data_IF_792151707819
#
_entry.id   IF_792151707819
#
_cell.length_a   1.000
_cell.length_b   1.000
_cell.length_c   1.000
_cell.angle_alpha   90.00
_cell.angle_beta   90.00
_cell.angle_gamma   90.00
#
_symmetry.space_group_name_H-M   'P 1'
#
loop_
_entity.id
_entity.type
_entity.pdbx_description
1 polymer ?
#
# COMPACT_ATOMS: atom_id res chain seq x y z
N UNK A 1 -1.15 -14.00 17.75
CA UNK A 1 -1.56 -12.90 16.72
C UNK A 1 -1.17 -11.08 17.49
N UNK A 2 -1.45 -10.59 18.43
CA UNK A 2 -1.02 -9.51 19.13
C UNK A 2 0.36 -8.73 18.19
N UNK A 3 1.61 -9.70 18.39
CA UNK A 3 2.81 -9.03 18.27
C UNK A 3 3.10 -8.91 17.03
N UNK A 4 2.21 -9.43 16.10
CA UNK A 4 2.01 -9.20 14.09
C UNK A 4 1.42 -7.66 14.30
N UNK A 5 0.51 -7.75 14.96
CA UNK A 5 -0.31 -6.84 14.94
C UNK A 5 0.47 -5.23 15.00
N UNK A 6 1.14 -5.19 16.06
CA UNK A 6 1.64 -4.21 16.82
C UNK A 6 3.27 -4.08 16.10
N UNK A 7 3.85 -5.08 15.41
CA UNK A 7 4.90 -4.78 14.31
C UNK A 7 4.33 -4.12 13.10
N UNK A 8 3.57 -4.56 12.35
CA UNK A 8 2.69 -3.97 11.20
C UNK A 8 2.46 -2.40 11.92
N UNK A 9 1.65 -2.04 12.86
CA UNK A 9 1.48 -0.89 13.27
C UNK A 9 2.93 0.30 14.01
N UNK A 10 3.86 -0.29 14.32
CA UNK A 10 5.02 0.38 14.54
C UNK A 10 6.14 1.12 13.55
N UNK A 11 6.07 -0.24 12.63
CA UNK A 11 6.80 0.40 11.32
C UNK A 11 5.72 1.27 10.01
N UNK A 12 4.38 1.54 10.68
CA UNK A 12 3.53 1.81 10.39
C UNK A 12 3.52 3.15 10.55
N UNK A 13 3.48 3.53 11.77
CA UNK A 13 3.77 4.74 12.99
C UNK A 13 5.10 5.63 12.84
N UNK A 14 5.76 5.33 12.11
CA UNK A 14 7.59 6.00 12.02
C UNK A 14 7.24 6.43 10.78
N UNK A 15 6.98 5.98 9.88
CA UNK A 15 6.59 6.88 8.36
C UNK A 15 5.38 7.45 8.04
N UNK A 16 4.39 7.07 8.73
CA UNK A 16 2.99 7.57 8.51
C UNK A 16 3.42 9.29 9.65
N UNK A 17 4.44 8.98 10.69
CA UNK A 17 4.50 10.79 10.61
C UNK A 17 4.95 11.75 9.81
N UNK A 18 5.45 11.33 8.81
CA UNK A 18 6.21 12.12 8.03
C UNK A 18 6.02 11.63 6.57
N UNK A 19 4.45 11.64 6.25
CA UNK A 19 4.17 10.95 5.03
C UNK A 19 4.34 11.97 3.88
N UNK A 20 3.92 13.18 3.97
CA UNK A 20 4.69 14.33 2.99
C UNK A 20 6.17 13.89 2.72
N UNK A 21 7.06 14.06 3.72
CA UNK A 21 8.81 14.05 3.21
C UNK A 21 9.16 12.38 2.87
N UNK A 22 8.74 11.66 3.39
CA UNK A 22 8.51 10.00 2.49
C UNK A 22 8.38 10.02 0.93
N UNK A 23 7.53 10.21 0.60
CA UNK A 23 6.53 10.29 -0.27
C UNK A 23 6.71 11.45 -1.76
N UNK A 24 7.71 12.52 -1.06
CA UNK A 24 7.79 13.62 -1.55
C UNK A 24 6.55 14.53 -2.16
N UNK A 25 5.88 14.48 -1.44
CA UNK A 25 4.41 15.27 -1.91
C UNK A 25 4.23 17.00 -1.28
N UNK A 26 3.67 17.22 -2.53
CA UNK A 26 3.71 18.57 -2.75
C UNK A 26 2.10 19.52 -2.44
N UNK A 27 2.12 20.20 -1.95
CA UNK A 27 0.92 21.01 -1.31
C UNK A 27 0.59 21.78 -2.79
N UNK A 28 -0.61 21.30 -3.99
CA UNK A 28 -1.59 22.21 -4.59
C UNK A 28 -2.51 22.55 -4.23
N UNK A 29 -2.68 23.56 -4.24
CA UNK A 29 -3.58 24.54 -3.83
C UNK A 29 -4.99 24.76 -5.06
N UNK A 30 -4.27 24.24 -6.55
CA UNK A 30 -5.21 23.90 -7.29
C UNK A 30 -6.40 22.42 -7.02
N UNK A 31 -5.70 21.43 -6.51
CA UNK A 31 -6.21 20.28 -6.29
C UNK A 31 -6.80 19.87 -4.42
N UNK A 32 -6.42 21.13 -3.97
CA UNK A 32 -7.11 21.43 -2.21
C UNK A 32 -6.47 20.89 -1.96
N UNK A 33 -5.16 20.14 -2.30
CA UNK A 33 -4.58 18.61 -1.05
C UNK A 33 -3.23 18.39 -1.81
N UNK A 34 -2.82 17.85 -1.04
CA UNK A 34 -1.04 16.66 -1.59
C UNK A 34 -1.68 15.89 -2.51
N UNK A 35 -0.33 16.85 -3.59
CA UNK A 35 0.07 15.34 -4.84
C UNK A 35 1.19 15.18 -4.82
N UNK A 36 1.17 14.28 -5.64
CA UNK A 36 2.73 13.45 -6.21
C UNK A 36 3.14 14.25 -6.80
N UNK A 37 5.11 14.24 -6.75
CA UNK A 37 5.65 15.28 -7.93
C UNK A 37 6.51 13.80 -8.43
N UNK A 38 6.28 12.56 -8.46
CA UNK A 38 7.24 11.75 -9.32
C UNK A 38 6.56 9.86 -8.99
N UNK A 39 7.43 8.87 -9.05
CA UNK A 39 6.73 8.10 -8.70
C UNK A 39 6.57 7.77 -7.79
N UNK A 40 6.33 7.99 -6.00
CA UNK A 40 6.12 7.85 -5.10
C UNK A 40 4.79 8.42 -4.99
N UNK A 41 4.17 7.72 -4.13
CA UNK A 41 3.06 8.40 -3.94
C UNK A 41 2.37 7.88 -2.43
N UNK A 42 1.42 8.34 -1.76
CA UNK A 42 0.48 7.86 -1.06
C UNK A 42 -1.20 8.23 -1.11
N UNK A 43 -1.89 7.44 -1.21
CA UNK A 43 -3.21 7.58 -1.51
C UNK A 43 -3.92 7.20 -0.26
N UNK A 44 -5.74 7.83 0.07
CA UNK A 44 -6.21 7.55 1.42
C UNK A 44 -7.60 7.53 0.67
N UNK A 45 -8.17 6.52 1.19
CA UNK A 45 -9.75 6.29 1.01
C UNK A 45 -10.39 6.74 1.81
N UNK A 46 -11.44 7.80 1.21
CA UNK A 46 -12.27 9.01 2.54
C UNK A 46 -13.60 8.82 2.20
N UNK A 47 -14.06 8.06 3.29
CA UNK A 47 -15.49 8.04 3.54
C UNK A 47 -16.21 9.28 3.85
N UNK A 48 -16.88 9.86 2.90
CA UNK A 48 -17.36 11.77 2.85
C UNK A 48 -18.78 11.54 3.14
N UNK A 49 -19.16 11.89 4.38
CA UNK A 49 -20.48 11.42 4.62
C UNK A 49 -21.67 12.49 4.06
N UNK A 50 -23.00 11.82 3.47
CA UNK A 50 -23.83 12.65 2.83
C UNK A 50 -24.14 13.23 3.25
N UNK A 51 -23.92 14.22 4.54
CA UNK A 51 -24.36 15.70 4.99
C UNK A 51 -23.37 16.06 5.12
N UNK A 52 -23.28 17.52 4.66
CA UNK A 52 -22.03 18.62 4.62
C UNK A 52 -21.45 18.62 5.94
N UNK A 53 -21.85 18.54 7.47
CA UNK A 53 -21.60 18.60 8.40
C UNK A 53 -20.63 17.64 9.04
N UNK A 54 -20.39 16.52 8.63
CA UNK A 54 -19.43 15.02 8.43
C UNK A 54 -17.90 15.86 8.81
N UNK A 55 -17.32 15.43 9.43
CA UNK A 55 -15.81 15.79 8.59
C UNK A 55 -15.45 13.94 7.82
N UNK A 56 -14.71 13.85 6.93
CA UNK A 56 -14.77 13.19 6.04
C UNK A 56 -13.50 12.13 6.94
N UNK A 57 -14.24 10.57 7.03
CA UNK A 57 -12.75 9.56 7.66
C UNK A 57 -11.94 8.85 7.04
N UNK A 58 -10.70 9.11 7.41
CA UNK A 58 -10.06 8.05 6.30
C UNK A 58 -10.59 6.46 6.46
N UNK A 59 -11.01 5.84 5.85
CA UNK A 59 -11.13 4.48 5.69
C UNK A 59 -10.49 3.59 5.25
N UNK A 60 -9.44 3.89 4.88
CA UNK A 60 -7.74 3.30 4.03
C UNK A 60 -6.92 3.66 3.36
N UNK A 61 -6.05 3.12 2.83
CA UNK A 61 -4.94 3.78 2.27
C UNK A 61 -3.35 2.91 1.68
N UNK A 62 -2.78 3.20 1.07
CA UNK A 62 -1.81 2.33 0.21
C UNK A 62 -0.82 3.41 -0.44
N UNK A 63 0.73 3.22 -0.39
CA UNK A 63 1.66 3.93 -0.56
C UNK A 63 2.70 3.00 -2.19
N UNK A 64 2.66 4.10 -2.73
CA UNK A 64 3.89 3.37 -3.80
C UNK A 64 5.15 4.06 -3.21
N UNK A 65 5.89 3.28 -3.43
CA UNK A 65 7.51 3.56 -3.06
C UNK A 65 8.40 3.12 -4.11
N UNK A 66 9.96 3.39 -3.91
CA UNK A 66 10.89 3.55 -4.82
C UNK A 66 12.49 2.93 -3.83
N UNK A 67 12.29 1.67 -4.27
CA UNK A 67 13.33 0.41 -3.48
C UNK A 67 14.26 0.13 -4.67
N UNK A 68 15.82 0.29 -3.81
CA UNK A 68 17.03 0.01 -4.42
C UNK A 68 16.93 -1.41 -4.84
N UNK A 69 16.04 -2.19 -4.32
CA UNK A 69 16.48 -3.36 -4.23
C UNK A 69 15.86 -3.82 -5.38
N UNK A 70 14.94 -3.32 -5.77
CA UNK A 70 14.72 -3.90 -6.63
C UNK A 70 15.05 -3.52 -8.11
N UNK A 71 14.80 -4.12 -9.09
CA UNK A 71 15.18 -3.34 -10.77
C UNK A 71 14.91 -2.07 -11.12
N UNK A 72 15.32 -1.04 -11.51
CA UNK A 72 14.96 -0.01 -12.43
C UNK A 72 13.54 -0.27 -13.03
N UNK A 73 12.59 1.40 -12.68
CA UNK A 73 10.78 1.06 -13.25
C UNK A 73 10.23 0.07 -12.17
N UNK A 74 10.51 -0.57 -11.47
CA UNK A 74 9.55 -1.06 -10.13
C UNK A 74 9.34 -0.28 -9.02
N UNK A 75 7.87 0.05 -8.83
CA UNK A 75 7.12 0.47 -7.73
C UNK A 75 7.11 -0.61 -6.88
N UNK A 76 7.63 -0.27 -5.52
CA UNK A 76 7.31 -1.38 -4.30
C UNK A 76 6.12 -0.81 -3.63
N UNK A 77 4.58 -1.36 -3.92
CA UNK A 77 3.54 -1.24 -2.91
C UNK A 77 3.41 -1.64 -1.41
N UNK A 78 3.41 -0.29 -0.67
CA UNK A 78 3.48 -0.74 0.52
C UNK A 78 2.40 0.00 1.62
N UNK A 79 1.80 -0.50 2.11
CA UNK A 79 1.18 -0.25 3.58
C UNK A 79 -0.06 -0.37 3.22
N UNK A 80 -0.79 -0.87 2.35
CA UNK A 80 -2.22 -1.19 2.15
C UNK A 80 -3.02 -1.97 3.23
N UNK A 81 -4.08 -0.72 3.78
CA UNK A 81 -4.38 -1.15 5.00
C UNK A 81 -5.75 -0.57 4.54
N UNK A 82 -7.11 -1.47 5.00
CA UNK A 82 -8.53 -0.86 5.00
C UNK A 82 -8.91 -1.75 6.29
N UNK A 83 -9.88 -0.19 7.03
CA UNK A 83 -10.42 -0.42 8.37
C UNK A 83 -11.13 -1.45 8.47
N UNK A 84 -10.99 -2.46 9.59
CA UNK A 84 -12.32 -3.79 9.29
C UNK A 84 -13.53 -3.56 9.39
N UNK A 85 -14.13 -2.27 9.34
CA UNK A 85 -15.36 -1.94 9.73
C UNK A 85 -16.02 -1.23 8.27
N UNK A 86 -15.00 -1.77 7.74
CA UNK A 86 -15.20 -0.91 6.12
C UNK A 86 -14.48 -2.02 4.96
N UNK A 87 -13.86 -3.19 5.42
CA UNK A 87 -13.63 -4.03 4.57
C UNK A 87 -14.45 -4.86 3.35
N UNK A 88 -14.38 -5.19 2.27
CA UNK A 88 -15.40 -5.95 1.75
C UNK A 88 -16.65 -5.36 0.60
N UNK A 89 -16.26 -3.53 0.63
CA UNK A 89 -16.55 -2.83 -0.07
C UNK A 89 -15.80 -2.61 -1.36
N UNK A 90 -15.13 -3.21 -1.91
CA UNK A 90 -14.08 -3.08 -2.63
C UNK A 90 -12.93 -1.62 -2.61
N UNK A 91 -12.79 -0.97 -1.71
CA UNK A 91 -11.86 0.09 -0.87
C UNK A 91 -10.60 -0.39 -1.44
N UNK A 92 -10.25 -1.59 -0.91
CA UNK A 92 -8.72 -2.02 -1.46
C UNK A 92 -8.41 -2.42 -2.53
N UNK A 93 -9.63 -2.43 -3.74
CA UNK A 93 -9.63 -2.67 -5.05
C UNK A 93 -9.35 -1.19 -5.88
N UNK A 94 -9.89 -0.26 -5.29
CA UNK A 94 -10.20 1.11 -5.68
C UNK A 94 -8.67 1.65 -5.54
N UNK A 95 -8.00 1.61 -4.67
CA UNK A 95 -6.66 1.53 -3.61
C UNK A 95 -5.76 1.41 -4.60
N UNK A 96 -5.88 0.04 -5.02
CA UNK A 96 -4.70 -0.96 -6.00
C UNK A 96 -4.91 0.01 -7.44
N UNK A 97 -6.29 -0.09 -7.45
CA UNK A 97 -6.28 0.81 -9.16
C UNK A 97 -5.50 2.16 -9.38
N UNK A 98 -6.08 2.82 -8.06
CA UNK A 98 -5.19 4.20 -7.95
C UNK A 98 -3.66 3.94 -8.16
N UNK A 99 -3.30 3.10 -7.50
CA UNK A 99 -1.35 2.79 -7.29
C UNK A 99 -1.03 2.08 -8.64
N UNK A 100 -2.36 1.25 -9.14
CA UNK A 100 -1.43 1.01 -10.48
C UNK A 100 -1.36 1.73 -11.62
N UNK A 101 -2.43 2.81 -11.78
CA UNK A 101 -2.93 4.10 -12.55
C UNK A 101 -1.51 5.14 -12.64
N UNK A 102 -1.26 5.42 -11.28
CA UNK A 102 -0.69 6.25 -11.27
C UNK A 102 0.83 5.66 -11.60
N UNK A 103 1.11 4.41 -11.67
CA UNK A 103 2.33 3.61 -11.37
C UNK A 103 2.91 3.46 -13.14
N UNK A 104 1.50 3.06 -14.03
CA UNK A 104 1.42 3.09 -15.73
C UNK A 104 1.82 4.36 -15.98
N UNK A 105 1.48 5.85 -15.55
CA UNK A 105 1.67 7.21 -15.81
C UNK A 105 2.79 7.46 -15.55
N UNK A 106 3.80 7.27 -14.71
CA UNK A 106 5.33 7.12 -14.16
C UNK A 106 6.11 6.97 -15.30
N UNK A 107 5.15 5.41 -16.14
CA UNK A 107 6.26 4.82 -16.92
C UNK A 107 6.94 3.91 -16.02
N UNK A 108 6.46 3.40 -14.99
CA UNK A 108 6.91 2.27 -14.03
C UNK A 108 6.67 0.50 -15.16
N UNK A 109 7.70 -0.07 -15.17
CA UNK A 109 7.52 -1.29 -15.81
C UNK A 109 6.99 -2.55 -14.95
N UNK A 110 6.70 -2.75 -13.69
CA UNK A 110 6.11 -3.32 -12.78
C UNK A 110 5.75 -3.09 -11.87
N UNK A 111 4.91 -3.83 -10.67
CA UNK A 111 4.65 -3.35 -9.11
C UNK A 111 5.16 -4.49 -8.14
N UNK A 112 5.98 -4.83 -6.81
CA UNK A 112 6.82 -5.70 -6.22
C UNK A 112 5.32 -5.08 -4.61
N UNK A 113 4.99 -6.18 -4.18
CA UNK A 113 4.67 -6.09 -2.68
C UNK A 113 5.13 -7.86 -2.45
N UNK A 114 5.09 -7.24 -0.05
CA UNK A 114 5.44 -8.15 0.08
C UNK A 114 3.82 -8.47 1.29
N UNK A 115 4.25 -9.57 1.25
CA UNK A 115 3.14 -10.35 2.64
C UNK A 115 3.32 -11.66 3.21
N UNK A 116 2.86 -11.83 4.24
CA UNK A 116 3.04 -13.40 4.98
C UNK A 116 2.20 -14.09 4.79
N UNK A 117 2.37 -15.24 5.06
CA UNK A 117 1.27 -16.57 4.78
C UNK A 117 -0.18 -16.86 6.20
N UNK A 118 0.45 -15.45 6.92
CA UNK A 118 -0.62 -15.04 7.89
C UNK A 118 -1.53 -14.21 7.25
N UNK A 119 -1.45 -13.61 6.03
CA UNK A 119 -2.34 -12.82 5.84
C UNK A 119 -3.15 -13.52 3.82
N UNK A 120 -3.91 -14.65 4.12
CA UNK A 120 -4.38 -15.38 3.22
C UNK A 120 -5.57 -14.13 2.53
N UNK A 121 -6.20 -13.39 2.80
CA UNK A 121 -7.07 -12.47 1.99
C UNK A 121 -6.65 -11.23 1.34
N UNK A 122 -5.44 -11.12 1.82
CA UNK A 122 -4.67 -10.45 0.67
C UNK A 122 -3.80 -10.83 -0.18
N UNK A 123 -3.13 -11.70 0.24
CA UNK A 123 -2.72 -13.14 -1.43
C UNK A 123 -3.71 -13.26 -2.17
N UNK A 124 -5.00 -13.77 -1.77
CA UNK A 124 -5.95 -14.11 -3.16
C UNK A 124 -6.27 -12.68 -3.86
N UNK A 125 -6.41 -11.39 -3.11
CA UNK A 125 -6.78 -10.75 -3.93
C UNK A 125 -5.62 -10.02 -4.87
N UNK A 126 -4.08 -10.14 -4.09
CA UNK A 126 -3.35 -9.85 -5.25
C UNK A 126 -3.16 -11.00 -6.37
N UNK A 127 -3.55 -12.17 -6.16
CA UNK A 127 -3.71 -13.14 -7.42
C UNK A 127 -4.52 -12.29 -8.45
N UNK A 128 -5.86 -12.59 -7.41
CA UNK A 128 -7.05 -11.96 -8.77
C UNK A 128 -6.77 -10.69 -9.49
N UNK A 129 -5.53 -9.83 -8.78
CA UNK A 129 -5.31 -8.65 -9.77
C UNK A 129 -4.14 -9.51 -10.49
N UNK A 130 -3.71 -10.45 -10.73
CA UNK A 130 -2.81 -10.59 -11.91
C UNK A 130 -1.33 -10.86 -11.52
N UNK A 131 -0.81 -10.07 -9.59
CA UNK A 131 0.33 -10.36 -9.09
C UNK A 131 0.85 -11.91 -8.94
N UNK A 132 1.91 -12.36 -9.36
CA UNK A 132 2.33 -13.86 -9.37
C UNK A 132 2.98 -13.74 -8.01
N UNK A 133 3.40 -14.80 -7.45
CA UNK A 133 4.73 -14.88 -6.15
C UNK A 133 6.08 -15.17 -7.17
N UNK A 134 7.27 -14.22 -7.24
CA UNK A 134 7.84 -15.03 -7.31
C UNK A 134 9.44 -15.02 -6.52
N UNK A 135 9.20 -14.56 -4.85
CA UNK A 135 10.12 -15.12 -4.31
C UNK A 135 9.05 -15.70 -2.82
N UNK A 136 9.72 -16.47 -2.57
CA UNK A 136 9.16 -17.23 -1.01
C UNK A 136 10.21 -17.44 -0.40
N UNK A 137 10.35 -16.25 0.94
CA UNK A 137 11.29 -16.38 1.88
C UNK A 137 10.74 -16.94 3.20
N UNK A 138 12.32 -17.38 3.74
CA UNK A 138 11.49 -17.88 5.44
C UNK A 138 12.22 -16.79 6.23
N UNK A 139 11.39 -15.62 6.83
CA UNK A 139 12.15 -15.07 7.64
C UNK A 139 12.00 -15.62 9.35
N UNK A 140 13.24 -15.46 9.89
CA UNK A 140 13.36 -15.39 11.22
C UNK A 140 12.73 -14.50 12.62
N UNK A 141 11.82 -15.19 12.95
CA UNK A 141 11.13 -14.67 14.33
C UNK A 141 11.06 -15.50 15.38
N UNK A 142 12.24 -15.12 16.15
CA UNK A 142 12.55 -16.21 17.30
C UNK A 142 12.43 -17.60 17.01
N UNK A 143 11.97 -18.55 18.28
CA UNK A 143 12.08 -19.73 17.38
C UNK A 143 11.28 -20.07 16.30
N UNK A 144 10.72 -19.44 15.54
CA UNK A 144 9.54 -19.88 14.79
C UNK A 144 9.99 -19.17 13.15
N UNK A 145 9.71 -19.82 11.65
CA UNK A 145 10.13 -18.70 10.88
C UNK A 145 8.77 -18.76 10.03
N UNK A 146 8.67 -17.37 9.06
CA UNK A 146 7.56 -17.05 9.31
C UNK A 146 8.10 -16.91 7.48
N UNK A 147 6.87 -17.86 7.10
CA UNK A 147 6.80 -17.25 5.30
C UNK A 147 6.43 -16.11 5.17
N UNK A 148 7.32 -15.01 4.09
CA UNK A 148 6.99 -14.33 3.35
C UNK A 148 7.33 -14.35 1.67
N UNK A 149 6.26 -13.84 0.95
CA UNK A 149 5.87 -13.98 -0.38
C UNK A 149 6.14 -12.68 -0.96
N UNK A 150 6.89 -12.66 -1.79
CA UNK A 150 7.11 -11.33 -2.41
C UNK A 150 6.15 -11.81 -3.89
N UNK A 151 5.10 -10.92 -3.82
CA UNK A 151 4.42 -10.84 -5.71
C UNK A 151 5.09 -9.55 -6.49
N UNK A 152 4.92 -10.16 -7.72
CA UNK A 152 4.72 -9.09 -8.42
C UNK A 152 4.16 -8.96 -9.69
N UNK A 153 3.98 -8.17 -9.77
CA UNK A 153 3.11 -7.70 -11.90
C UNK A 153 3.48 -6.54 -12.46
N UNK A 154 3.72 -7.04 -13.72
CA UNK A 154 3.96 -5.94 -14.90
C UNK A 154 3.06 -5.48 -15.43
N UNK A 155 3.18 -4.21 -15.75
CA UNK A 155 2.26 -3.09 -15.67
C UNK A 155 1.71 -2.86 -17.39
#
# INVERSE_FOLDING_TARGET
>A
MAFYVNFAYSGVKADLSRVVDHYELKYSAKEGGYTTTGPKGFWVAELVPPHKDGNAEIVGYVALDMSSKYEFGTGEMRRMVVSPNHRRLGIASALFTACENHAREQKLSSIVLQTTEYQPPARALYEKRGYRVVVEDLWPSGLLKIRVFTYKKYL
#
